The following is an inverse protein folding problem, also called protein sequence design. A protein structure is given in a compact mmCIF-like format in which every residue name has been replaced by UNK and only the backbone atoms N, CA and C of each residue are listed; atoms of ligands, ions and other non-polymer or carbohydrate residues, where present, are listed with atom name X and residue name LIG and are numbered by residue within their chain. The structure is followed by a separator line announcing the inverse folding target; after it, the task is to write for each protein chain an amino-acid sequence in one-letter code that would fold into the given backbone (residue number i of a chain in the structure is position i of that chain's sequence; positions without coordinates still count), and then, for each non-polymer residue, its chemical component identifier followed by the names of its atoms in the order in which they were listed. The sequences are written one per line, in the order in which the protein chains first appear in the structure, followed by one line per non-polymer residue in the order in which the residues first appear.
data_IF_177340258567
#
_entry.id   IF_177340258567
#
_cell.length_a   1.000
_cell.length_b   1.000
_cell.length_c   1.000
_cell.angle_alpha   90.00
_cell.angle_beta   90.00
_cell.angle_gamma   90.00
#
_symmetry.space_group_name_H-M   'P 1'
#
loop_
_entity.id
_entity.type
_entity.pdbx_description
1 polymer ?
#
# COMPACT_ATOMS: atom_id res chain seq x y z
N UNK A 1 -24.41 5.29 -18.94
CA UNK A 1 -24.15 4.52 -17.33
C UNK A 1 -22.55 4.96 -17.42
N UNK A 2 -21.55 5.46 -17.87
CA UNK A 2 -20.03 6.61 -17.13
C UNK A 2 -20.63 7.37 -16.06
N UNK A 3 -21.54 8.51 -16.18
CA UNK A 3 -21.39 9.29 -15.50
C UNK A 3 -21.86 8.89 -14.41
N UNK A 4 -22.48 8.09 -14.02
CA UNK A 4 -23.13 7.41 -12.84
C UNK A 4 -22.58 6.51 -11.90
N UNK A 5 -21.26 5.84 -12.81
CA UNK A 5 -20.30 5.23 -12.12
C UNK A 5 -19.19 6.59 -11.48
N UNK A 6 -19.13 7.33 -12.25
CA UNK A 6 -18.42 9.05 -11.54
C UNK A 6 -19.08 9.87 -10.43
N UNK A 7 -20.53 9.47 -10.16
CA UNK A 7 -20.99 9.51 -8.96
C UNK A 7 -21.27 8.70 -8.01
N UNK A 8 -20.89 7.61 -8.16
CA UNK A 8 -20.88 6.64 -7.20
C UNK A 8 -19.31 6.60 -6.51
N UNK A 9 -18.96 6.76 -7.20
CA UNK A 9 -17.18 6.93 -6.85
C UNK A 9 -16.65 8.49 -6.24
N UNK A 10 -17.78 9.16 -6.36
CA UNK A 10 -17.69 10.40 -5.14
C UNK A 10 -18.50 9.99 -3.48
N UNK A 11 -19.13 8.71 -3.73
CA UNK A 11 -19.17 8.03 -2.39
C UNK A 11 -18.50 6.66 -1.87
N UNK A 12 -17.98 6.31 -2.90
CA UNK A 12 -16.97 5.36 -2.68
C UNK A 12 -15.99 5.34 -3.43
N UNK A 13 -14.66 5.84 -3.28
CA UNK A 13 -13.54 6.31 -4.42
C UNK A 13 -12.80 4.69 -4.75
N UNK A 14 -12.95 3.64 -3.62
CA UNK A 14 -12.25 2.10 -4.10
C UNK A 14 -13.22 1.46 -5.11
N UNK A 15 -14.58 1.90 -5.39
CA UNK A 15 -15.26 1.46 -6.58
C UNK A 15 -14.77 1.31 -8.26
N UNK A 16 -14.17 2.31 -8.19
CA UNK A 16 -12.98 3.05 -9.15
C UNK A 16 -11.99 1.51 -9.48
N UNK A 17 -11.36 1.02 -8.64
CA UNK A 17 -10.41 0.32 -8.68
C UNK A 17 -10.97 -1.12 -9.19
N UNK A 18 -11.93 -1.25 -8.61
CA UNK A 18 -12.67 -2.95 -8.96
C UNK A 18 -13.67 -2.05 -10.34
N UNK A 19 -13.91 -1.47 -9.88
CA UNK A 19 -14.25 -1.20 -11.89
C UNK A 19 -13.67 -0.97 -13.35
N UNK A 20 -12.02 -0.75 -13.05
CA UNK A 20 -11.29 -0.49 -13.61
C UNK A 20 -10.57 -1.88 -14.36
N UNK A 21 -11.13 -3.35 -13.53
CA UNK A 21 -10.39 -4.29 -14.07
C UNK A 21 -11.29 -4.93 -15.45
N UNK A 22 -10.64 -5.92 -15.69
CA UNK A 22 -11.04 -7.10 -17.24
C UNK A 22 -12.41 -6.65 -16.72
N UNK A 23 -13.11 -6.99 -16.05
CA UNK A 23 -14.66 -6.84 -16.10
C UNK A 23 -15.55 -6.00 -15.94
N UNK A 24 -14.87 -4.85 -16.50
CA UNK A 24 -15.27 -3.24 -15.77
C UNK A 24 -16.60 -3.39 -16.97
N UNK A 25 -16.94 -3.40 -17.45
CA UNK A 25 -18.34 -3.36 -18.31
C UNK A 25 -19.42 -3.86 -17.18
N UNK A 26 -19.14 -5.26 -16.81
CA UNK A 26 -19.96 -5.46 -15.70
C UNK A 26 -20.09 -4.86 -14.60
N UNK A 27 -19.52 -4.96 -13.56
CA UNK A 27 -19.39 -4.32 -12.62
C UNK A 27 -19.88 -2.57 -12.87
N UNK A 28 -19.08 -2.01 -13.79
CA UNK A 28 -19.71 -0.66 -13.96
C UNK A 28 -21.49 -0.32 -14.24
N UNK A 29 -21.87 -1.38 -14.73
CA UNK A 29 -23.48 -1.87 -15.01
C UNK A 29 -23.92 -2.04 -13.82
N UNK A 30 -23.37 -2.38 -12.96
CA UNK A 30 -24.18 -3.00 -11.82
C UNK A 30 -23.91 -1.71 -10.65
N UNK A 31 -23.14 -1.00 -10.79
CA UNK A 31 -22.69 0.51 -10.16
C UNK A 31 -23.78 1.27 -10.64
N UNK A 32 -23.89 1.40 -11.94
CA UNK A 32 -24.71 2.95 -12.67
C UNK A 32 -26.56 2.23 -12.22
N UNK A 33 -26.35 0.61 -12.32
CA UNK A 33 -27.93 0.32 -11.73
C UNK A 33 -28.60 0.81 -10.35
N UNK A 34 -27.31 0.20 -9.52
CA UNK A 34 -27.35 0.88 -7.72
C UNK A 34 -27.48 2.25 -7.62
N UNK A 35 -26.90 2.81 -8.78
CA UNK A 35 -27.15 4.28 -8.56
C UNK A 35 -28.70 4.93 -8.65
N UNK A 36 -29.21 4.53 -9.67
CA UNK A 36 -30.39 4.99 -10.42
C UNK A 36 -31.67 4.37 -9.43
N UNK A 37 -31.55 2.97 -8.76
CA UNK A 37 -32.36 2.57 -8.06
C UNK A 37 -32.75 3.63 -7.17
N UNK A 38 -31.53 3.38 -6.33
CA UNK A 38 -31.74 4.55 -5.16
C UNK A 38 -31.94 5.70 -5.40
N UNK A 39 -31.77 6.37 -6.29
CA UNK A 39 -31.95 7.84 -7.04
C UNK A 39 -32.99 8.10 -7.40
N UNK A 40 -33.63 6.64 -8.03
CA UNK A 40 -34.96 7.34 -8.48
C UNK A 40 -34.93 7.87 -9.65
N UNK A 41 -33.83 8.08 -10.37
CA UNK A 41 -33.45 8.42 -11.61
C UNK A 41 -32.12 8.02 -12.37
N UNK A 42 -32.11 8.27 -13.69
CA UNK A 42 -31.20 7.91 -14.30
C UNK A 42 -30.56 9.20 -15.02
N UNK A 43 -30.73 9.88 -14.51
CA UNK A 43 -29.68 11.43 -14.67
C UNK A 43 -29.03 11.72 -13.65
N UNK A 44 -27.70 11.53 -13.83
CA UNK A 44 -26.57 11.76 -12.61
C UNK A 44 -26.80 13.37 -12.08
N UNK A 45 -27.40 14.41 -13.15
CA UNK A 45 -27.52 15.63 -11.75
C UNK A 45 -28.42 15.73 -11.09
N UNK A 46 -29.39 15.10 -11.25
CA UNK A 46 -30.89 14.54 -10.39
C UNK A 46 -30.60 13.88 -9.19
N UNK A 47 -29.57 12.73 -9.32
CA UNK A 47 -29.33 11.71 -8.97
C UNK A 47 -28.60 12.56 -7.49
N UNK A 48 -27.62 12.94 -7.92
CA UNK A 48 -26.80 13.83 -6.91
C UNK A 48 -27.52 15.24 -6.54
N UNK A 49 -28.56 15.58 -6.64
CA UNK A 49 -29.07 16.89 -5.98
C UNK A 49 -29.94 15.63 -4.88
N UNK A 50 -30.71 14.50 -5.59
CA UNK A 50 -31.09 13.84 -3.92
C UNK A 50 -30.32 12.76 -3.33
N UNK A 51 -29.72 12.90 -3.56
CA UNK A 51 -28.70 11.94 -2.40
C UNK A 51 -28.06 13.20 -1.70
N UNK A 52 -27.70 14.41 -1.79
CA UNK A 52 -27.19 15.30 -0.95
C UNK A 52 -28.27 16.00 -0.51
N UNK A 53 -29.49 15.62 -0.55
CA UNK A 53 -31.22 16.42 0.16
C UNK A 53 -31.50 15.06 1.47
N UNK A 54 -31.29 13.62 1.03
CA UNK A 54 -31.69 12.96 2.01
C UNK A 54 -30.34 11.99 1.99
N UNK A 55 -30.25 12.36 3.40
CA UNK A 55 -28.87 11.31 3.91
C UNK A 55 -29.22 9.64 4.44
N UNK A 56 -30.36 9.14 4.49
CA UNK A 56 -30.44 7.59 4.15
C UNK A 56 -30.32 7.11 3.29
N UNK A 57 -30.68 8.12 1.77
CA UNK A 57 -30.02 7.28 0.94
C UNK A 57 -28.79 7.14 0.20
N UNK A 58 -28.04 8.44 0.79
CA UNK A 58 -26.67 8.33 0.62
C UNK A 58 -25.92 7.43 1.77
N UNK A 59 -26.39 6.77 2.76
CA UNK A 59 -25.72 5.77 3.24
C UNK A 59 -26.62 4.33 2.51
N UNK A 60 -27.87 4.56 2.02
CA UNK A 60 -27.79 3.31 1.29
C UNK A 60 -27.31 2.66 0.52
N UNK A 61 -26.84 4.49 -0.75
CA UNK A 61 -26.30 3.81 -1.66
C UNK A 61 -24.68 3.52 -1.26
N UNK A 62 -23.67 3.81 -0.31
CA UNK A 62 -22.45 4.13 0.17
C UNK A 62 -22.78 2.22 0.07
N UNK A 63 -23.64 1.56 1.39
CA UNK A 63 -23.92 -0.04 1.76
C UNK A 63 -23.83 -0.58 0.85
N UNK A 64 -24.69 -0.17 -0.74
CA UNK A 64 -24.55 -0.93 -1.53
C UNK A 64 -23.66 -0.99 -2.63
N UNK A 65 -23.17 0.06 -2.40
CA UNK A 65 -21.60 -0.08 -3.29
C UNK A 65 -20.43 -0.53 -3.04
N UNK A 66 -20.57 -0.61 -1.35
CA UNK A 66 -19.60 -1.58 -0.86
C UNK A 66 -19.78 -2.93 -0.93
N UNK A 67 -20.89 -3.62 -0.64
CA UNK A 67 -21.15 -4.72 -1.35
C UNK A 67 -20.92 -5.07 -2.72
N UNK A 68 -21.30 -4.03 -3.92
CA UNK A 68 -20.44 -4.60 -5.11
C UNK A 68 -19.25 -4.62 -4.91
N UNK A 69 -18.60 -3.56 -4.44
CA UNK A 69 -16.90 -3.82 -4.43
C UNK A 69 -16.06 -5.17 -3.92
N UNK A 70 -17.14 -5.36 -2.90
CA UNK A 70 -16.44 -6.61 -1.92
C UNK A 70 -16.49 -7.54 -2.86
N UNK A 71 -18.02 -8.00 -3.61
CA UNK A 71 -18.05 -9.89 -4.28
C UNK A 71 -16.99 -9.32 -5.43
N UNK A 72 -16.81 -8.56 -6.36
CA UNK A 72 -16.41 -7.98 -7.52
C UNK A 72 -14.57 -8.20 -6.71
N UNK A 73 -14.53 -8.04 -5.90
CA UNK A 73 -13.16 -7.77 -5.23
C UNK A 73 -12.78 -9.82 -5.15
N UNK A 74 -14.01 -10.14 -4.00
CA UNK A 74 -13.63 -12.15 -3.84
C UNK A 74 -13.39 -12.67 -5.66
N UNK A 75 -14.37 -12.08 -6.57
CA UNK A 75 -14.25 -12.80 -7.99
C UNK A 75 -13.23 -13.15 -8.76
N UNK A 76 -12.62 -11.51 -8.17
CA UNK A 76 -11.18 -11.32 -8.90
C UNK A 76 -9.71 -12.10 -8.45
N UNK A 77 -9.94 -12.52 -6.81
CA UNK A 77 -9.35 -12.88 -6.10
C UNK A 77 -9.11 -14.21 -6.32
N UNK A 78 -10.42 -15.16 -6.00
CA UNK A 78 -10.87 -16.56 -6.49
C UNK A 78 -10.10 -16.92 -8.42
N UNK A 79 -11.05 -15.96 -8.91
CA UNK A 79 -9.86 -16.26 -10.46
C UNK A 79 -8.35 -15.93 -10.55
N UNK A 80 -7.80 -14.92 -9.87
CA UNK A 80 -6.29 -15.12 -9.40
C UNK A 80 -5.60 -16.41 -8.85
N UNK A 81 -6.25 -17.18 -7.27
CA UNK A 81 -6.42 -18.37 -7.08
C UNK A 81 -6.40 -19.49 -8.19
N UNK A 82 -7.61 -19.78 -8.83
CA UNK A 82 -7.68 -20.46 -10.13
C UNK A 82 -6.19 -20.30 -11.28
N UNK A 83 -6.20 -19.67 -11.90
CA UNK A 83 -5.14 -18.71 -12.22
C UNK A 83 -3.46 -19.41 -11.81
N UNK A 84 -3.19 -19.74 -10.59
CA UNK A 84 -2.14 -19.96 -9.85
C UNK A 84 -2.23 -21.59 -9.74
N UNK A 85 -3.43 -22.26 -9.75
CA UNK A 85 -3.46 -23.70 -9.42
C UNK A 85 -3.44 -24.28 -10.88
N UNK A 86 -4.27 -23.56 -12.15
CA UNK A 86 -3.49 -23.91 -13.36
C UNK A 86 -1.91 -23.92 -13.61
N UNK A 87 -1.28 -22.67 -13.33
CA UNK A 87 -0.17 -22.68 -13.80
C UNK A 87 0.72 -24.00 -12.89
N UNK A 88 0.63 -24.01 -11.34
CA UNK A 88 1.04 -25.19 -10.53
C UNK A 88 0.74 -26.39 -11.67
N UNK A 89 -0.66 -26.62 -11.48
CA UNK A 89 -0.91 -27.79 -12.27
C UNK A 89 -0.33 -28.19 -13.87
N UNK A 90 0.08 -27.39 -14.67
CA UNK A 90 0.96 -27.13 -15.87
C UNK A 90 2.54 -27.39 -15.88
N UNK A 91 2.80 -26.47 -14.66
CA UNK A 91 4.57 -27.19 -14.21
C UNK A 91 4.58 -28.25 -13.74
N UNK A 92 3.49 -28.79 -12.45
CA UNK A 92 3.58 -30.50 -12.02
C UNK A 92 3.68 -31.17 -13.23
N UNK A 93 2.85 -31.38 -14.23
CA UNK A 93 2.54 -32.10 -15.31
C UNK A 93 3.83 -32.19 -16.55
N UNK A 94 4.48 -30.95 -16.22
CA UNK A 94 5.94 -30.89 -16.65
C UNK A 94 7.33 -31.43 -16.61
N UNK A 95 6.85 -31.27 -14.86
CA UNK A 95 7.72 -32.34 -14.10
C UNK A 95 7.25 -33.72 -13.79
N UNK A 96 6.07 -33.51 -14.19
CA UNK A 96 5.87 -35.87 -14.17
C UNK A 96 6.28 -36.31 -15.27
N UNK A 97 6.72 -35.62 -16.46
CA UNK A 97 6.80 -35.93 -17.83
C UNK A 97 8.19 -36.36 -18.03
N UNK A 98 9.15 -35.55 -17.07
CA UNK A 98 10.56 -35.83 -16.88
C UNK A 98 10.79 -37.00 -15.56
N UNK A 99 10.20 -36.83 -15.02
CA UNK A 99 10.36 -38.35 -13.90
C UNK A 99 9.19 -39.41 -14.69
N UNK A 100 8.64 -39.74 -15.02
CA UNK A 100 8.17 -40.38 -16.14
C UNK A 100 9.24 -41.61 -16.79
N UNK A 101 9.57 -40.18 -18.02
CA UNK A 101 11.01 -41.39 -18.94
C UNK A 101 11.39 -41.56 -18.06
N UNK A 102 12.28 -41.58 -16.61
CA UNK A 102 13.20 -42.02 -15.88
C UNK A 102 12.86 -43.14 -15.26
N UNK A 103 11.54 -43.53 -14.46
CA UNK A 103 11.02 -44.87 -14.50
C UNK A 103 10.79 -45.81 -15.40
N UNK A 104 10.39 -45.29 -16.50
CA UNK A 104 10.51 -46.23 -17.66
C UNK A 104 11.49 -46.85 -18.27
N UNK A 105 12.61 -46.35 -18.04
CA UNK A 105 13.80 -46.78 -18.15
C UNK A 105 14.52 -47.17 -17.10
N UNK A 106 14.35 -47.52 -15.80
CA UNK A 106 14.34 -48.61 -14.89
C UNK A 106 13.45 -49.65 -14.43
N UNK A 107 12.16 -49.34 -15.44
CA UNK A 107 11.19 -50.53 -15.95
C UNK A 107 12.15 -51.57 -17.27
N UNK A 108 12.49 -50.27 -17.97
CA UNK A 108 13.13 -51.43 -19.01
C UNK A 108 14.18 -51.33 -18.46
N UNK A 109 15.24 -51.31 -18.03
CA UNK A 109 16.28 -51.76 -17.66
C UNK A 109 16.07 -52.90 -16.70
N UNK A 110 15.18 -53.39 -15.84
CA UNK A 110 14.94 -54.52 -14.81
C UNK A 110 14.37 -55.43 -15.53
N UNK A 111 13.54 -55.33 -16.96
CA UNK A 111 13.13 -56.31 -17.93
C UNK A 111 14.43 -56.61 -18.95
N UNK A 112 15.24 -55.99 -18.61
CA UNK A 112 16.88 -56.28 -19.69
C UNK A 112 16.87 -55.98 -21.06
N UNK A 113 15.56 -55.10 -21.12
CA UNK A 113 15.58 -54.46 -22.57
C UNK A 113 16.70 -53.90 -23.22
N UNK A 114 17.12 -53.93 -24.67
CA UNK A 114 18.32 -53.32 -25.26
C UNK A 114 18.00 -51.68 -25.47
N UNK A 115 16.48 -51.18 -25.57
CA UNK A 115 16.44 -49.88 -25.27
C UNK A 115 16.24 -49.08 -24.20
N UNK A 116 16.91 -49.54 -22.92
CA UNK A 116 17.22 -48.99 -21.94
C UNK A 116 18.55 -48.32 -21.79
N UNK A 117 19.19 -48.82 -22.66
CA UNK A 117 20.93 -48.21 -22.91
C UNK A 117 20.97 -46.84 -23.97
N UNK A 118 19.72 -46.58 -24.61
CA UNK A 118 19.89 -45.68 -25.55
C UNK A 118 19.51 -44.30 -25.04
N UNK A 119 19.09 -43.71 -23.79
CA UNK A 119 18.96 -42.67 -23.49
C UNK A 119 20.37 -42.26 -22.90
N UNK A 120 21.13 -42.97 -21.96
CA UNK A 120 22.77 -43.00 -21.40
C UNK A 120 23.70 -42.86 -22.43
N UNK A 121 23.49 -43.83 -23.46
CA UNK A 121 24.51 -44.10 -24.76
C UNK A 121 24.59 -42.28 -25.42
N UNK A 122 23.36 -42.10 -25.77
CA UNK A 122 23.35 -40.68 -26.10
C UNK A 122 23.43 -39.97 -25.24
N UNK A 123 23.37 -39.50 -23.98
CA UNK A 123 24.14 -38.45 -23.23
C UNK A 123 25.73 -38.87 -23.33
N UNK A 124 26.06 -39.92 -22.88
CA UNK A 124 27.59 -40.16 -23.28
C UNK A 124 28.39 -39.70 -24.40
N UNK A 125 27.56 -39.62 -25.26
CA UNK A 125 27.86 -39.42 -26.56
C UNK A 125 27.97 -37.79 -26.89
N UNK A 126 26.51 -37.08 -26.33
CA UNK A 126 26.54 -35.58 -26.30
C UNK A 126 27.57 -35.16 -25.42
N UNK A 127 28.02 -35.30 -24.23
CA UNK A 127 28.79 -35.29 -23.23
C UNK A 127 30.45 -35.31 -23.69
N UNK A 128 30.80 -36.40 -24.22
CA UNK A 128 31.94 -36.42 -25.14
C UNK A 128 32.28 -35.57 -26.00
N UNK A 129 31.27 -35.60 -27.23
CA UNK A 129 31.18 -34.53 -28.30
C UNK A 129 31.43 -33.15 -27.81
N UNK A 130 30.96 -32.78 -26.78
CA UNK A 130 30.84 -31.51 -26.48
C UNK A 130 32.26 -30.97 -25.77
N UNK A 131 32.95 -32.34 -24.94
CA UNK A 131 34.30 -31.92 -24.69
C UNK A 131 35.18 -31.66 -25.38
N UNK A 132 35.29 -33.01 -26.30
CA UNK A 132 35.90 -32.53 -27.68
C UNK A 132 35.81 -31.77 -28.57
N UNK A 133 34.97 -31.37 -28.99
CA UNK A 133 34.88 -30.08 -29.70
C UNK A 133 35.06 -28.48 -28.67
N UNK A 134 35.26 -28.91 -27.47
CA UNK A 134 35.84 -27.32 -26.80
C UNK A 134 37.00 -27.76 -26.84
N UNK A 135 37.89 -29.00 -26.48
CA UNK A 135 39.42 -29.44 -26.17
C UNK A 135 40.33 -29.02 -28.02
N UNK A 136 39.61 -29.22 -28.96
CA UNK A 136 39.84 -28.95 -30.44
C UNK A 136 39.70 -27.24 -30.72
N UNK A 137 38.52 -26.85 -30.06
CA UNK A 137 38.71 -25.17 -30.22
C UNK A 137 39.57 -24.25 -29.45
N UNK A 138 40.06 -24.98 -28.72
CA UNK A 138 41.01 -24.47 -27.47
C UNK A 138 42.05 -24.78 -27.48
N UNK A 139 42.68 -26.09 -28.73
CA UNK A 139 44.06 -26.22 -29.00
C UNK A 139 44.06 -26.27 -30.68
N UNK A 140 43.46 -26.03 -31.44
CA UNK A 140 43.28 -25.82 -32.32
C UNK A 140 43.79 -24.02 -32.90
N UNK A 141 43.87 -23.50 -32.28
CA UNK A 141 44.03 -21.97 -31.59
C UNK A 141 43.70 -21.09 -33.34
N UNK A 142 42.42 -20.26 -33.33
CA UNK A 142 41.72 -19.93 -34.36
C UNK A 142 42.59 -18.39 -35.05
N UNK A 143 43.79 -18.63 -35.20
CA UNK A 143 44.11 -17.62 -35.89
C UNK A 143 44.61 -17.29 -37.60
N UNK A 144 43.70 -16.23 -38.31
CA UNK A 144 43.83 -16.23 -39.52
C UNK A 144 42.80 -17.03 -40.25
N UNK A 145 41.76 -17.27 -39.29
CA UNK A 145 40.22 -17.42 -39.96
C UNK A 145 39.30 -16.59 -39.92
N UNK A 146 38.49 -16.70 -40.89
CA UNK A 146 37.57 -15.64 -41.20
C UNK A 146 36.59 -15.61 -40.26
N UNK A 147 35.45 -14.69 -40.74
CA UNK A 147 34.93 -14.50 -39.61
C UNK A 147 33.30 -14.99 -39.35
N UNK A 148 33.32 -15.40 -40.86
CA UNK A 148 32.28 -16.23 -40.92
C UNK A 148 31.83 -18.03 -40.50
N UNK A 149 33.64 -18.34 -40.70
CA UNK A 149 34.00 -19.43 -39.46
C UNK A 149 33.97 -19.52 -38.35
N UNK A 150 33.90 -18.17 -38.08
CA UNK A 150 34.38 -17.88 -36.20
C UNK A 150 32.53 -18.35 -36.15
N UNK A 151 31.84 -17.38 -36.88
CA UNK A 151 30.28 -17.25 -36.83
C UNK A 151 29.35 -19.02 -36.59
N UNK A 152 30.32 -19.78 -37.57
CA UNK A 152 29.40 -21.40 -37.38
C UNK A 152 29.72 -21.88 -36.26
N UNK A 153 31.29 -21.71 -36.05
CA UNK A 153 31.66 -22.66 -34.42
C UNK A 153 31.16 -21.61 -33.67
N UNK A 154 30.90 -20.05 -33.88
CA UNK A 154 29.76 -19.95 -32.41
C UNK A 154 28.51 -20.88 -32.19
N UNK A 155 28.20 -20.87 -33.61
CA UNK A 155 26.47 -21.36 -33.35
C UNK A 155 26.96 -22.86 -33.10
N UNK A 156 27.39 -23.57 -33.88
CA UNK A 156 27.61 -25.15 -33.52
C UNK A 156 28.03 -25.02 -32.16
N UNK A 157 28.70 -24.15 -31.03
CA UNK A 157 29.21 -24.84 -29.36
C UNK A 157 28.05 -24.04 -28.60
N UNK A 158 26.75 -23.06 -29.40
CA UNK A 158 25.37 -22.82 -28.65
C UNK A 158 24.68 -24.39 -28.84
N UNK A 159 25.14 -24.64 -30.00
CA UNK A 159 23.84 -25.90 -29.89
C UNK A 159 24.48 -27.23 -29.18
N UNK A 160 25.59 -27.25 -29.03
CA UNK A 160 26.26 -28.32 -28.23
C UNK A 160 26.32 -28.21 -26.85
N UNK A 161 26.75 -26.97 -26.42
CA UNK A 161 25.51 -26.31 -24.94
C UNK A 161 24.37 -26.61 -24.64
N UNK A 162 23.67 -26.11 -25.44
CA UNK A 162 22.18 -26.66 -24.84
C UNK A 162 21.90 -27.84 -24.69
N UNK A 163 22.59 -28.78 -25.69
CA UNK A 163 22.57 -30.11 -25.73
C UNK A 163 23.07 -30.61 -24.22
N UNK A 164 24.05 -30.56 -24.03
CA UNK A 164 24.63 -30.68 -22.93
C UNK A 164 24.16 -30.63 -21.65
N UNK A 165 23.40 -29.12 -21.48
CA UNK A 165 22.34 -28.86 -20.36
C UNK A 165 21.37 -29.30 -20.06
N UNK A 166 20.68 -29.89 -21.28
CA UNK A 166 19.47 -30.97 -21.70
C UNK A 166 19.88 -32.28 -21.09
N UNK A 167 20.77 -32.75 -21.22
CA UNK A 167 21.37 -33.74 -20.62
C UNK A 167 22.10 -33.69 -19.10
N UNK A 168 22.06 -32.65 -18.71
CA UNK A 168 22.45 -32.15 -17.14
C UNK A 168 21.08 -32.59 -16.49
N UNK A 169 20.39 -31.63 -17.44
CA UNK A 169 18.56 -31.32 -16.20
C UNK A 169 17.54 -33.00 -16.76
N UNK A 170 17.70 -33.90 -17.32
CA UNK A 170 17.80 -35.12 -17.55
C UNK A 170 18.44 -35.85 -16.47
N UNK A 171 19.47 -35.59 -15.78
CA UNK A 171 19.86 -36.38 -14.43
C UNK A 171 19.98 -36.02 -13.59
N UNK A 172 19.80 -34.26 -13.31
CA UNK A 172 20.03 -33.73 -11.90
C UNK A 172 18.48 -33.42 -11.71
N UNK A 173 18.01 -33.07 -12.99
CA UNK A 173 17.06 -32.05 -12.28
C UNK A 173 15.37 -31.91 -11.49
N UNK A 174 15.28 -33.07 -11.12
CA UNK A 174 14.37 -33.82 -10.03
C UNK A 174 14.48 -33.87 -8.42
N UNK A 175 15.48 -34.57 -8.60
CA UNK A 175 15.18 -34.84 -6.97
C UNK A 175 15.51 -34.24 -5.82
N UNK A 176 16.13 -32.85 -6.08
CA UNK A 176 16.68 -31.87 -4.73
C UNK A 176 15.98 -30.45 -5.27
N UNK A 177 15.46 -30.25 -6.17
CA UNK A 177 14.64 -28.97 -6.42
C UNK A 177 13.44 -28.95 -5.76
N UNK A 178 12.78 -30.42 -6.30
CA UNK A 178 10.91 -30.25 -6.61
C UNK A 178 10.35 -29.95 -4.22
N UNK A 179 11.57 -31.20 -3.63
CA UNK A 179 11.02 -31.20 -2.17
C UNK A 179 11.38 -30.02 -1.75
N UNK A 180 12.15 -29.11 -1.94
CA UNK A 180 12.46 -27.57 -1.17
C UNK A 180 11.29 -26.70 -1.62
N UNK A 181 11.30 -26.55 -2.89
CA UNK A 181 10.00 -25.76 -3.13
C UNK A 181 9.02 -26.08 -3.26
N UNK A 182 7.96 -27.11 -2.71
CA UNK A 182 6.80 -28.02 -2.34
C UNK A 182 6.84 -27.64 -0.48
N UNK A 183 7.91 -28.04 0.48
CA UNK A 183 8.19 -27.49 1.67
C UNK A 183 7.65 -26.23 1.44
N UNK A 184 8.22 -25.16 0.97
CA UNK A 184 8.63 -23.67 0.96
C UNK A 184 7.12 -23.36 0.37
N UNK A 185 6.46 -23.79 -0.38
CA UNK A 185 5.23 -23.61 -1.01
C UNK A 185 3.79 -23.65 -0.34
N UNK A 186 4.11 -25.01 0.51
CA UNK A 186 3.71 -25.51 1.34
C UNK A 186 3.58 -24.54 2.39
N UNK A 187 5.07 -24.26 3.10
CA UNK A 187 5.33 -23.40 4.44
C UNK A 187 4.44 -21.84 4.04
N UNK A 188 4.76 -21.52 2.84
CA UNK A 188 4.11 -19.98 2.45
C UNK A 188 2.61 -20.11 2.52
N UNK A 189 1.82 -21.19 2.11
CA UNK A 189 0.24 -21.20 1.80
C UNK A 189 -0.28 -21.60 3.47
N UNK A 190 0.70 -21.57 4.58
CA UNK A 190 0.28 -22.22 5.48
C UNK A 190 -0.38 -21.24 6.16
N UNK A 191 1.19 -19.97 5.97
CA UNK A 191 1.27 -19.02 6.25
C UNK A 191 0.49 -17.62 6.25
N UNK A 192 -0.07 -18.19 4.67
CA UNK A 192 -0.94 -17.12 4.43
C UNK A 192 -2.51 -17.52 4.72
N UNK A 193 -2.53 -18.87 4.99
CA UNK A 193 -4.03 -19.07 5.35
C UNK A 193 -4.10 -18.83 7.06
N UNK A 194 -3.22 -18.58 7.26
CA UNK A 194 -3.40 -18.08 8.98
C UNK A 194 -3.46 -16.61 8.70
N UNK A 195 -2.85 -16.12 8.05
CA UNK A 195 -3.00 -14.60 8.29
C UNK A 195 -4.79 -14.27 8.00
N UNK A 196 -5.12 -14.73 6.26
CA UNK A 196 -6.22 -14.72 6.11
C UNK A 196 -7.18 -14.90 7.32
N UNK A 197 -7.09 -15.91 7.99
CA UNK A 197 -8.13 -16.37 9.24
C UNK A 197 -7.96 -15.16 9.83
N UNK A 198 -6.89 -15.13 10.45
CA UNK A 198 -6.41 -14.32 11.58
C UNK A 198 -7.34 -12.24 10.94
N UNK A 199 -7.35 -12.30 9.66
CA UNK A 199 -8.50 -10.84 9.28
C UNK A 199 -9.75 -11.42 9.14
N UNK A 200 -10.48 -12.08 8.68
CA UNK A 200 -11.24 -12.49 9.10
C UNK A 200 -11.92 -12.27 10.37
N UNK A 201 -11.27 -13.17 11.33
CA UNK A 201 -11.96 -13.00 12.90
C UNK A 201 -11.28 -11.41 13.29
N UNK A 202 -10.44 -10.77 12.94
CA UNK A 202 -10.44 -8.96 13.24
C UNK A 202 -11.67 -8.19 12.40
N UNK A 203 -11.54 -8.53 11.61
CA UNK A 203 -12.88 -7.78 10.67
C UNK A 203 -14.52 -8.72 11.82
N UNK A 204 -14.65 -9.70 12.49
CA UNK A 204 -15.89 -10.05 12.70
C UNK A 204 -16.33 -9.51 14.39
N UNK A 205 -15.09 -9.35 14.63
CA UNK A 205 -14.51 -8.82 16.31
C UNK A 205 -14.71 -7.67 15.97
N UNK A 206 -14.29 -6.93 15.08
CA UNK A 206 -14.58 -5.09 14.89
C UNK A 206 -15.87 -5.12 14.89
N UNK A 207 -17.19 -5.54 13.70
CA UNK A 207 -18.22 -5.73 13.36
C UNK A 207 -19.41 -6.46 14.21
N UNK A 208 -18.89 -6.93 15.42
CA UNK A 208 -19.44 -7.33 16.78
C UNK A 208 -19.17 -5.88 17.60
N UNK A 209 -17.66 -5.38 17.83
CA UNK A 209 -17.58 -4.22 18.72
C UNK A 209 -18.14 -3.08 18.41
N UNK A 210 -18.52 -2.57 17.34
CA UNK A 210 -19.64 -1.77 16.52
C UNK A 210 -20.89 -1.83 16.90
N UNK A 211 -21.82 -3.31 17.16
CA UNK A 211 -22.60 -3.46 17.08
C UNK A 211 -22.82 -3.22 18.36
N UNK A 212 -22.30 -3.89 19.39
CA UNK A 212 -22.14 -3.70 21.15
C UNK A 212 -22.11 -1.89 20.89
N UNK A 213 -21.12 -1.64 20.68
CA UNK A 213 -20.96 0.31 21.09
C UNK A 213 -21.78 0.70 20.22
N UNK A 214 -22.84 0.33 19.23
CA UNK A 214 -24.03 0.87 18.85
C UNK A 214 -25.32 1.07 19.85
N UNK A 215 -25.05 0.17 20.32
CA UNK A 215 -26.46 -0.73 21.13
C UNK A 215 -25.74 0.06 22.79
N UNK A 216 -25.10 0.18 23.16
CA UNK A 216 -24.95 0.75 24.63
C UNK A 216 -24.47 2.35 24.33
N UNK A 217 -24.52 3.12 23.04
CA UNK A 217 -24.53 4.92 22.79
C UNK A 217 -26.77 4.85 22.86
N UNK A 218 -26.74 3.92 21.89
CA UNK A 218 -28.39 3.96 22.20
C UNK A 218 -29.17 3.66 23.69
N UNK A 219 -28.85 3.08 24.16
CA UNK A 219 -29.46 3.19 26.04
C UNK A 219 -29.10 4.07 26.28
N UNK A 220 -27.08 5.17 26.17
CA UNK A 220 -26.92 6.17 26.77
C UNK A 220 -27.65 7.46 26.52
N UNK A 221 -27.94 7.46 25.25
CA UNK A 221 -28.83 8.44 24.52
C UNK A 221 -30.07 8.62 25.40
N UNK A 222 -30.77 6.89 25.37
CA UNK A 222 -31.88 7.15 26.29
C UNK A 222 -32.08 7.08 27.46
N UNK A 223 -30.83 6.89 28.56
CA UNK A 223 -30.72 7.45 29.60
C UNK A 223 -30.52 8.81 29.85
N UNK A 224 -29.79 9.76 28.67
CA UNK A 224 -30.03 11.06 29.14
C UNK A 224 -31.15 11.07 28.47
N UNK A 225 -31.99 11.39 27.84
CA UNK A 225 -32.88 12.06 27.45
C UNK A 225 -33.91 11.21 28.53
N UNK A 226 -34.27 10.92 29.11
CA UNK A 226 -35.16 10.34 30.70
C UNK A 226 -34.29 11.19 31.52
N UNK A 227 -33.00 11.56 31.60
CA UNK A 227 -32.56 12.41 32.76
C UNK A 227 -32.82 13.99 31.98
N UNK A 228 -32.75 13.70 31.17
CA UNK A 228 -32.89 15.56 30.72
C UNK A 228 -34.48 15.84 31.02
N UNK A 229 -35.58 14.71 30.27
CA UNK A 229 -36.89 15.33 31.05
C UNK A 229 -36.99 15.17 32.00
N UNK A 230 -36.23 14.90 33.22
CA UNK A 230 -36.69 15.02 34.66
C UNK A 230 -35.87 16.21 35.11
N UNK A 231 -34.67 16.62 34.49
CA UNK A 231 -34.14 17.74 34.22
C UNK A 231 -34.88 19.23 34.15
N UNK A 232 -35.90 19.00 33.40
CA UNK A 232 -36.41 20.29 33.10
C UNK A 232 -37.77 20.62 33.70
N UNK A 233 -37.71 19.73 34.73
CA UNK A 233 -38.93 20.03 35.22
C UNK A 233 -38.82 20.54 36.87
N UNK A 234 -37.47 21.43 37.01
CA UNK A 234 -36.87 21.86 38.04
C UNK A 234 -36.52 23.43 37.55
N UNK A 235 -37.01 24.17 38.38
CA UNK A 235 -37.13 26.01 38.47
C UNK A 235 -35.59 26.18 38.28
N UNK A 236 -34.92 26.55 37.69
CA UNK A 236 -33.92 27.36 37.07
C UNK A 236 -33.75 28.99 37.36
N UNK A 237 -33.25 29.14 37.81
CA UNK A 237 -32.06 30.47 38.04
C UNK A 237 -31.09 30.96 36.96
N UNK A 238 -30.71 32.38 36.09
CA UNK A 238 -29.44 32.48 35.50
C UNK A 238 -28.14 32.25 35.66
N UNK A 239 -27.34 30.80 35.16
CA UNK A 239 -26.10 31.56 35.38
C UNK A 239 -25.38 31.33 33.62
N UNK A 240 -24.13 32.29 33.75
CA UNK A 240 -23.65 32.03 32.28
C UNK A 240 -23.22 31.42 31.60
N UNK A 241 -23.00 30.90 30.51
CA UNK A 241 -22.78 29.91 29.32
C UNK A 241 -21.25 29.35 29.07
N UNK A 242 -21.10 28.11 29.12
CA UNK A 242 -20.00 27.97 29.02
C UNK A 242 -19.66 27.91 27.17
N UNK A 243 -18.56 28.23 26.92
CA UNK A 243 -17.93 28.56 25.89
C UNK A 243 -17.74 26.94 25.33
N UNK A 244 -18.07 27.04 23.71
CA UNK A 244 -18.74 26.56 22.56
C UNK A 244 -17.20 25.48 22.00
N UNK A 245 -17.53 24.84 21.66
CA UNK A 245 -16.17 23.48 21.17
C UNK A 245 -16.02 24.09 20.06
N UNK A 246 -14.58 24.34 19.49
CA UNK A 246 -13.81 24.74 18.50
C UNK A 246 -13.88 24.03 17.42
N UNK A 247 -14.41 24.06 16.31
CA UNK A 247 -14.82 23.18 15.18
C UNK A 247 -13.46 22.49 14.48
N UNK A 248 -12.98 21.25 13.61
CA UNK A 248 -12.24 20.23 13.48
C UNK A 248 -11.50 21.25 12.01
N UNK A 249 -12.07 21.97 11.39
CA UNK A 249 -11.77 22.56 10.44
C UNK A 249 -10.57 23.62 10.72
N UNK A 250 -10.72 24.40 11.87
CA UNK A 250 -9.69 25.41 12.39
C UNK A 250 -8.35 24.71 12.77
N UNK A 251 -7.93 23.50 13.21
CA UNK A 251 -7.29 22.82 13.61
C UNK A 251 -6.10 22.38 12.79
N UNK A 252 -6.37 21.93 11.50
CA UNK A 252 -5.33 22.01 10.61
C UNK A 252 -5.21 23.19 9.80
N UNK A 253 -6.09 24.48 9.76
CA UNK A 253 -5.29 25.66 9.17
C UNK A 253 -4.31 26.21 9.72
N UNK A 254 -4.49 26.10 11.27
CA UNK A 254 -3.43 26.17 12.30
C UNK A 254 -2.11 26.15 11.71
N UNK A 255 -2.42 24.56 11.68
CA UNK A 255 -0.58 23.55 11.41
C UNK A 255 -0.47 23.95 10.16
N UNK A 256 -0.52 23.76 9.39
CA UNK A 256 -0.25 24.20 7.95
C UNK A 256 0.03 25.63 7.81
N UNK A 257 -0.30 26.64 8.86
CA UNK A 257 0.19 28.03 8.59
C UNK A 257 1.58 27.83 9.14
N UNK A 258 1.70 27.13 10.30
CA UNK A 258 3.06 27.04 10.69
C UNK A 258 3.82 26.65 9.95
N UNK A 259 3.98 25.09 9.69
CA UNK A 259 4.59 24.50 8.67
C UNK A 259 4.74 25.42 7.61
N UNK A 260 3.88 25.97 6.80
CA UNK A 260 4.34 26.76 5.53
C UNK A 260 5.34 28.06 5.91
N UNK A 261 5.11 28.53 7.44
CA UNK A 261 6.03 29.72 7.55
C UNK A 261 7.13 29.20 7.72
N UNK A 262 7.48 27.26 7.44
CA UNK A 262 9.16 27.35 7.82
C UNK A 262 9.62 27.20 6.97
N UNK A 263 8.64 26.91 5.36
CA UNK A 263 8.77 26.50 4.17
C UNK A 263 9.12 27.54 3.54
N UNK A 264 10.19 27.36 3.04
CA UNK A 264 10.78 29.04 1.71
C UNK A 264 10.30 28.92 0.85
N UNK A 265 10.55 30.24 -0.23
CA UNK A 265 9.87 30.79 -1.39
C UNK A 265 10.15 29.80 -2.09
N UNK A 266 9.99 30.06 -3.82
CA UNK A 266 10.23 28.76 -5.19
C UNK A 266 11.83 29.20 -5.15
N UNK A 267 12.75 27.88 -5.21
CA UNK A 267 14.11 27.58 -5.27
C UNK A 267 14.02 26.86 -6.66
N UNK A 268 14.99 26.74 -7.37
CA UNK A 268 15.20 26.41 -8.69
C UNK A 268 16.70 26.48 -8.75
N UNK A 269 17.54 24.92 -8.50
CA UNK A 269 18.77 24.75 -8.40
C UNK A 269 19.39 24.21 -9.39
N UNK A 270 19.92 24.30 -10.54
CA UNK A 270 20.14 23.45 -11.48
C UNK A 270 21.04 22.42 -11.60
N UNK A 271 21.22 22.20 -10.74
CA UNK A 271 22.38 20.75 -10.17
C UNK A 271 21.66 19.83 -9.16
N UNK A 272 20.59 20.20 -8.86
CA UNK A 272 19.68 19.59 -7.65
C UNK A 272 18.65 18.72 -8.77
N UNK A 273 18.98 16.93 -8.10
CA UNK A 273 18.06 16.19 -8.86
C UNK A 273 16.52 16.31 -8.71
N UNK A 274 15.87 16.97 -7.95
CA UNK A 274 14.74 16.82 -7.57
C UNK A 274 13.99 18.18 -8.22
N UNK A 275 14.67 19.29 -9.42
CA UNK A 275 14.05 20.37 -9.71
C UNK A 275 13.42 21.00 -8.92
N UNK A 276 12.29 22.30 -9.89
CA UNK A 276 12.23 23.26 -9.18
C UNK A 276 11.31 22.82 -8.43
N UNK A 277 11.05 23.88 -6.82
CA UNK A 277 10.27 23.36 -5.82
C UNK A 277 9.95 25.08 -5.47
N UNK A 278 8.41 25.21 -4.65
CA UNK A 278 8.06 25.58 -4.29
C UNK A 278 6.78 25.17 -3.33
N UNK A 279 6.89 26.34 -2.12
CA UNK A 279 6.50 25.53 -0.42
C UNK A 279 6.52 24.42 -0.06
N UNK A 280 7.74 24.12 -0.56
CA UNK A 280 8.20 22.69 -0.03
C UNK A 280 7.98 20.80 -1.22
N UNK A 281 6.87 21.86 -2.41
CA UNK A 281 6.28 20.84 -3.15
C UNK A 281 7.25 20.90 -4.72
N UNK A 282 7.71 19.71 -4.53
CA UNK A 282 8.87 19.76 -5.49
C UNK A 282 7.53 19.18 -7.12
N UNK A 283 8.66 19.59 -8.49
CA UNK A 283 8.11 18.92 -9.33
C UNK A 283 7.42 17.86 -9.75
N UNK A 284 8.29 16.81 -9.45
CA UNK A 284 7.58 15.37 -8.85
C UNK A 284 6.50 15.22 -8.11
N UNK A 285 6.34 15.58 -7.34
CA UNK A 285 5.13 16.08 -6.42
C UNK A 285 3.57 16.72 -7.16
N UNK A 286 3.89 17.54 -7.65
CA UNK A 286 3.28 18.83 -8.32
C UNK A 286 2.89 17.64 -9.37
N UNK A 287 3.35 16.96 -10.23
CA UNK A 287 3.29 15.95 -11.33
C UNK A 287 1.85 15.17 -11.01
N UNK A 288 2.32 14.65 -10.02
CA UNK A 288 1.76 13.31 -9.23
C UNK A 288 0.10 13.90 -8.41
N UNK A 289 0.19 14.87 -8.10
CA UNK A 289 -0.91 15.59 -7.21
C UNK A 289 -1.58 15.70 -8.76
N UNK A 290 -1.61 16.35 -9.59
CA UNK A 290 -2.44 17.11 -10.88
C UNK A 290 -2.48 16.07 -11.87
N UNK A 291 -2.01 14.87 -11.67
CA UNK A 291 -2.06 14.00 -12.48
C UNK A 291 -1.87 13.96 -14.00
N UNK A 292 -1.21 14.69 -14.32
CA UNK A 292 -0.70 15.76 -15.58
C UNK A 292 0.98 16.41 -15.57
N UNK A 293 1.43 16.50 -16.78
CA UNK A 293 2.76 17.19 -16.91
C UNK A 293 2.56 18.23 -16.55
N UNK A 294 3.66 18.34 -15.79
CA UNK A 294 4.18 19.94 -14.88
C UNK A 294 5.03 20.55 -14.74
N UNK A 295 5.61 22.03 -15.86
CA UNK A 295 6.94 22.60 -15.80
C UNK A 295 6.73 23.30 -14.79
N UNK A 296 8.57 23.51 -14.90
CA UNK A 296 8.81 24.46 -13.90
C UNK A 296 7.99 25.58 -13.24
N UNK A 297 7.79 26.55 -14.71
CA UNK A 297 6.75 27.41 -14.77
C UNK A 297 5.04 27.15 -13.91
N UNK A 298 4.66 25.88 -13.76
CA UNK A 298 3.68 25.29 -13.49
C UNK A 298 4.00 25.55 -11.41
N UNK A 299 5.04 24.91 -11.00
CA UNK A 299 5.85 24.81 -10.14
C UNK A 299 5.56 26.15 -9.31
N UNK A 300 6.49 27.26 -10.28
CA UNK A 300 6.63 28.80 -9.76
C UNK A 300 5.08 28.93 -9.70
N UNK A 301 3.89 29.11 -10.47
CA UNK A 301 2.71 29.05 -9.94
C UNK A 301 2.01 28.63 -9.56
N UNK A 302 2.55 27.62 -8.31
CA UNK A 302 1.80 26.82 -7.53
C UNK A 302 1.34 28.02 -6.18
N UNK A 303 -0.24 27.79 -6.18
CA UNK A 303 -0.70 28.71 -5.65
C UNK A 303 -0.27 28.07 -3.82
N UNK A 304 -0.60 28.49 -2.64
CA UNK A 304 -1.04 28.54 -1.47
C UNK A 304 -2.06 27.76 -1.28
N UNK A 305 -3.02 28.07 -1.90
CA UNK A 305 -4.16 26.96 -1.93
C UNK A 305 -3.97 25.84 -2.04
N UNK A 306 -3.57 25.33 -3.22
CA UNK A 306 -3.16 24.24 -3.70
C UNK A 306 -2.48 23.40 -3.01
N UNK A 307 -1.02 24.13 -2.75
CA UNK A 307 -0.30 23.68 -1.43
C UNK A 307 -0.71 23.17 -0.49
N UNK A 308 -1.62 23.73 0.52
CA UNK A 308 -2.34 23.60 1.47
C UNK A 308 -3.23 22.29 1.33
N UNK A 309 -3.98 22.17 0.55
CA UNK A 309 -4.72 21.11 -0.10
C UNK A 309 -3.57 19.68 -0.31
N UNK A 310 -2.41 20.21 -0.95
CA UNK A 310 -1.81 18.74 -1.28
C UNK A 310 -0.69 18.48 0.42
N UNK A 311 -0.97 19.29 0.82
CA UNK A 311 -0.09 19.07 2.47
C UNK A 311 -1.29 17.87 3.18
N UNK A 312 -2.43 18.47 3.07
CA UNK A 312 -3.76 18.17 3.87
C UNK A 312 -4.00 16.47 3.21
N UNK A 313 -3.55 16.02 1.70
CA UNK A 313 -3.77 15.41 1.37
C UNK A 313 -2.56 13.97 1.77
N UNK A 314 -1.59 14.88 1.38
CA UNK A 314 -0.36 13.36 1.46
C UNK A 314 0.35 13.59 2.93
N UNK A 315 0.12 14.46 4.16
CA UNK A 315 0.77 14.39 5.19
C UNK A 315 -0.29 14.49 6.46
N UNK A 316 -1.20 15.42 6.23
CA UNK A 316 -2.41 15.56 7.34
C UNK A 316 -3.27 14.51 7.59
N UNK A 317 -4.08 13.74 6.52
CA UNK A 317 -5.07 12.43 6.32
C UNK A 317 -4.35 11.46 6.80
N UNK A 318 -3.13 10.92 6.39
CA UNK A 318 -2.40 9.60 6.29
C UNK A 318 -1.82 9.69 7.80
N UNK A 319 -1.70 10.63 8.07
CA UNK A 319 -0.68 10.52 9.80
C UNK A 319 -2.02 11.07 11.39
N UNK A 320 -3.21 11.03 9.98
CA UNK A 320 -4.71 11.10 11.31
C UNK A 320 -4.37 12.20 12.45
N UNK A 321 -3.83 13.53 11.63
CA UNK A 321 -3.48 14.48 12.89
C UNK A 321 -4.84 15.14 13.04
N UNK A 322 -6.03 15.06 12.24
CA UNK A 322 -7.05 15.93 12.70
C UNK A 322 -8.05 15.15 14.03
N UNK A 323 -7.30 13.74 14.32
CA UNK A 323 -7.72 12.93 15.61
C UNK A 323 -7.15 13.46 16.79
N UNK A 324 -6.17 14.17 16.67
CA UNK A 324 -4.71 14.50 17.72
C UNK A 324 -5.11 15.70 18.30
N UNK A 325 -4.79 15.63 19.77
CA UNK A 325 -5.06 17.14 20.41
C UNK A 325 -4.20 17.86 20.36
N UNK A 326 -4.54 19.36 20.44
CA UNK A 326 -3.82 20.55 20.01
C UNK A 326 -2.23 20.32 20.33
N UNK A 327 -1.43 20.78 19.50
CA UNK A 327 0.00 20.85 19.80
C UNK A 327 0.58 19.45 19.25
N UNK A 328 -0.16 18.44 19.75
CA UNK A 328 0.55 17.24 19.27
C UNK A 328 0.33 16.80 17.54
N UNK A 329 -0.86 16.88 17.74
CA UNK A 329 -1.40 17.52 15.80
C UNK A 329 -0.18 18.78 14.96
N UNK A 330 0.51 19.31 15.55
CA UNK A 330 1.55 20.14 14.66
C UNK A 330 2.95 19.27 15.16
N UNK A 331 3.01 18.69 15.97
CA UNK A 331 3.88 17.67 15.76
C UNK A 331 4.46 16.53 15.18
N UNK A 332 3.28 16.17 15.06
CA UNK A 332 3.27 14.54 14.32
C UNK A 332 3.05 15.16 12.61
N UNK A 333 2.34 15.73 12.79
CA UNK A 333 1.98 16.56 11.05
C UNK A 333 3.70 17.27 10.66
N UNK A 334 4.12 18.65 11.09
CA UNK A 334 5.30 18.97 10.74
C UNK A 334 6.48 17.63 10.69
N UNK A 335 6.54 17.16 11.60
CA UNK A 335 7.71 15.70 11.66
C UNK A 335 7.02 14.79 10.21
N UNK A 336 5.97 14.53 9.92
CA UNK A 336 5.42 14.02 8.99
C UNK A 336 5.69 14.22 7.37
N UNK A 337 6.05 15.92 7.44
CA UNK A 337 6.15 16.59 6.34
C UNK A 337 7.74 16.13 5.94
N UNK A 338 8.81 16.18 7.16
CA UNK A 338 10.07 16.17 6.94
C UNK A 338 10.47 14.27 6.86
N UNK A 339 9.67 13.67 7.51
CA UNK A 339 10.18 11.98 7.74
C UNK A 339 9.92 11.15 7.58
N UNK A 340 8.02 11.59 6.53
CA UNK A 340 7.15 10.74 5.98
C UNK A 340 5.86 10.54 7.46
N UNK A 341 4.89 10.12 7.05
CA UNK A 341 3.68 10.08 7.93
C UNK A 341 3.54 8.98 8.82
N UNK A 342 4.17 7.72 7.61
CA UNK A 342 4.31 6.88 9.02
C UNK A 342 5.44 6.88 9.91
N UNK A 343 6.18 7.23 9.98
CA UNK A 343 8.04 7.76 10.60
C UNK A 343 7.12 8.25 11.78
N UNK A 344 6.74 9.52 11.31
CA UNK A 344 6.10 10.34 12.65
C UNK A 344 5.10 9.69 13.08
N UNK A 345 4.24 8.33 13.26
CA UNK A 345 3.24 8.24 13.88
C UNK A 345 4.12 7.30 14.34
N UNK A 346 4.87 6.17 14.16
CA UNK A 346 5.51 5.54 14.81
C UNK A 346 6.72 5.74 15.98
N UNK A 347 6.83 7.03 15.62
CA UNK A 347 7.69 8.17 17.26
C UNK A 347 6.24 8.53 18.19
N UNK A 348 5.43 9.17 17.47
CA UNK A 348 4.05 8.86 18.59
C UNK A 348 3.74 7.42 19.53
N UNK A 349 3.84 6.23 18.64
CA UNK A 349 3.32 5.41 19.49
C UNK A 349 4.66 5.00 20.28
N UNK A 350 6.02 5.21 19.78
CA UNK A 350 6.72 5.07 20.58
C UNK A 350 6.92 6.11 22.10
N UNK A 351 6.69 7.29 21.97
CA UNK A 351 6.61 7.91 22.93
C UNK A 351 5.29 7.47 23.58
N UNK A 352 3.92 7.10 23.01
CA UNK A 352 3.15 6.48 23.96
C UNK A 352 2.93 5.20 24.56
N UNK A 353 3.95 4.24 24.37
CA UNK A 353 4.46 3.18 24.50
C UNK A 353 3.74 2.30 24.01
N UNK A 354 3.31 2.23 23.09
CA UNK A 354 2.48 1.36 22.26
C UNK A 354 3.40 0.79 21.25
N UNK A 355 2.71 0.01 20.74
CA UNK A 355 3.23 -0.74 19.37
C UNK A 355 3.42 0.02 18.27
N UNK A 356 4.38 0.48 17.51
CA UNK A 356 4.69 1.47 16.40
C UNK A 356 4.54 0.97 15.03
N UNK A 357 3.52 0.42 14.54
CA UNK A 357 2.69 0.02 13.61
C UNK A 357 2.96 1.16 12.27
N UNK A 358 2.78 1.90 12.51
CA UNK A 358 2.59 3.39 12.12
C UNK A 358 1.37 4.04 11.36
N UNK A 359 0.37 3.20 12.56
CA UNK A 359 -1.20 3.64 12.28
C UNK A 359 -1.65 3.68 13.68
N UNK A 360 -2.52 5.21 13.23
CA UNK A 360 -3.21 5.56 14.80
C UNK A 360 -4.89 4.91 14.92
N UNK A 361 -4.64 3.56 15.65
CA UNK A 361 -5.98 2.94 15.98
C UNK A 361 -6.39 3.04 17.42
N UNK A 362 -7.46 2.17 17.63
CA UNK A 362 -8.06 2.25 19.34
C UNK A 362 -6.71 2.62 20.40
N UNK A 363 -5.52 1.40 19.93
CA UNK A 363 -5.07 1.57 21.14
C UNK A 363 -4.06 2.68 21.41
N UNK A 364 -3.79 3.10 20.24
CA UNK A 364 -2.77 4.34 20.16
C UNK A 364 -3.92 5.11 20.48
N UNK A 365 -5.10 5.62 20.44
CA UNK A 365 -5.88 6.55 20.69
C UNK A 365 -6.58 6.68 22.41
N UNK A 366 -6.09 5.40 22.50
CA UNK A 366 -6.75 4.89 24.27
C UNK A 366 -5.14 5.72 25.00
N UNK A 367 -4.16 5.14 24.87
CA UNK A 367 -2.78 5.71 25.04
C UNK A 367 -2.78 7.68 25.11
N UNK A 368 -3.36 7.34 24.06
CA UNK A 368 -3.16 9.88 23.86
C UNK A 368 -3.71 9.74 24.58
N UNK A 369 -5.21 9.39 24.94
CA UNK A 369 -6.02 10.14 25.96
C UNK A 369 -5.65 9.81 27.81
N UNK A 370 -4.85 8.95 28.07
CA UNK A 370 -4.02 8.49 29.25
C UNK A 370 -2.76 9.59 29.12
N UNK A 371 -2.53 10.04 28.19
CA UNK A 371 -1.43 11.07 27.96
C UNK A 371 -1.48 12.10 28.58
N UNK A 372 -0.57 12.76 29.46
CA UNK A 372 -0.52 14.35 29.40
C UNK A 372 0.17 15.01 28.48
N UNK A 373 -0.85 15.89 27.43
CA UNK A 373 -0.43 16.42 26.35
C UNK A 373 1.06 17.06 26.32
N UNK A 374 1.33 18.16 27.50
CA UNK A 374 2.66 19.04 27.56
C UNK A 374 3.64 18.08 27.11
N UNK A 375 3.39 16.99 28.71
CA UNK A 375 4.75 15.73 28.29
C UNK A 375 5.03 15.05 27.09
N UNK A 376 4.37 14.82 26.62
CA UNK A 376 3.84 14.08 25.09
C UNK A 376 4.72 15.41 24.22
N UNK A 377 4.25 16.66 23.81
CA UNK A 377 4.86 16.85 23.27
C UNK A 377 6.77 17.60 23.40
N UNK A 378 6.76 17.51 24.33
CA UNK A 378 8.20 17.29 24.74
C UNK A 378 8.69 16.06 24.44
N UNK A 379 8.65 14.82 24.86
CA UNK A 379 8.88 13.79 24.27
C UNK A 379 9.05 13.66 23.17
N UNK A 380 7.85 14.12 21.82
CA UNK A 380 7.98 13.99 20.38
C UNK A 380 9.07 15.24 20.20
N UNK A 381 9.56 16.26 20.79
CA UNK A 381 10.71 16.88 20.21
C UNK A 381 11.91 16.27 20.67
N UNK A 382 12.05 15.61 21.87
CA UNK A 382 13.01 14.79 21.85
C UNK A 382 13.52 13.78 20.93
N UNK A 383 12.79 13.26 20.56
CA UNK A 383 12.53 11.83 19.83
C UNK A 383 13.05 12.20 18.51
N UNK A 384 12.35 13.14 18.16
CA UNK A 384 12.83 13.90 17.07
C UNK A 384 13.99 14.16 16.29
N UNK A 385 14.59 15.26 17.47
CA UNK A 385 15.93 15.20 17.62
C UNK A 385 17.05 14.07 17.60
N UNK A 386 16.54 13.36 18.47
CA UNK A 386 17.51 12.11 18.71
C UNK A 386 17.62 11.39 16.89
N UNK A 387 16.61 11.18 16.34
CA UNK A 387 16.17 10.72 14.80
C UNK A 387 17.33 11.48 14.28
N UNK A 388 17.15 12.65 13.96
CA UNK A 388 18.07 13.65 13.46
C UNK A 388 19.55 13.41 13.75
N UNK A 389 19.44 13.05 15.07
CA UNK A 389 21.39 13.00 15.05
C UNK A 389 21.62 11.54 14.71
N UNK A 390 20.69 10.85 14.19
CA UNK A 390 21.26 9.13 13.46
C UNK A 390 21.65 9.47 12.18
N UNK A 391 21.38 10.39 11.91
CA UNK A 391 21.45 10.94 10.16
C UNK A 391 23.09 10.74 9.74
N UNK A 392 23.08 10.92 8.08
CA UNK A 392 24.46 11.24 7.76
C UNK A 392 24.30 12.39 7.48
N UNK A 393 23.78 13.32 7.06
CA UNK A 393 23.91 14.08 6.93
C UNK A 393 23.90 15.49 8.06
N UNK A 394 23.66 15.07 9.50
CA UNK A 394 23.42 16.19 10.48
C UNK A 394 24.20 16.81 10.89
N UNK A 395 25.63 16.56 10.47
CA UNK A 395 26.81 17.25 10.78
C UNK A 395 26.76 19.09 9.85
N UNK A 396 25.77 18.99 8.52
CA UNK A 396 25.77 19.54 7.65
C UNK A 396 24.59 20.75 8.19
N UNK A 397 23.11 19.88 8.61
CA UNK A 397 21.79 20.08 8.46
C UNK A 397 21.09 20.49 9.22
N UNK A 398 22.11 19.62 10.79
CA UNK A 398 21.64 19.76 12.01
C UNK A 398 21.18 20.91 12.79
N UNK A 399 22.31 21.78 12.65
CA UNK A 399 21.35 23.05 12.98
C UNK A 399 20.18 23.56 12.45
N UNK A 400 19.78 23.34 11.19
CA UNK A 400 18.79 23.87 10.96
C UNK A 400 17.14 22.93 11.47
N UNK A 401 17.56 21.44 11.51
CA UNK A 401 16.68 20.67 12.35
C UNK A 401 16.59 20.74 13.59
N UNK A 402 17.46 21.10 14.50
CA UNK A 402 17.27 21.47 15.88
C UNK A 402 16.33 22.87 15.63
N UNK A 403 16.83 24.14 15.26
CA UNK A 403 16.26 25.37 15.29
C UNK A 403 14.97 25.30 14.86
N UNK A 404 14.48 24.50 13.91
CA UNK A 404 12.88 23.51 13.41
C UNK A 404 12.55 23.46 14.52
N UNK A 405 12.92 22.37 15.25
CA UNK A 405 11.98 21.40 16.06
C UNK A 405 12.11 22.66 17.68
N UNK A 406 13.06 23.20 17.68
CA UNK A 406 12.18 24.19 18.44
C UNK A 406 11.35 25.19 18.64
N UNK A 407 11.24 25.76 16.99
CA UNK A 407 10.31 26.38 16.96
C UNK A 407 9.00 25.86 16.71
N UNK A 408 8.55 24.61 15.89
CA UNK A 408 7.75 24.02 16.06
C UNK A 408 7.25 23.66 17.38
N UNK A 409 8.39 22.92 18.67
CA UNK A 409 7.82 22.30 20.25
C UNK A 409 7.38 23.70 20.85
N UNK A 410 7.64 25.17 20.49
CA UNK A 410 7.08 26.45 20.89
C UNK A 410 6.10 26.96 20.41
N UNK A 411 5.88 26.63 19.26
CA UNK A 411 4.23 26.61 18.56
C UNK A 411 3.01 25.91 18.95
N UNK A 412 3.54 24.18 19.60
CA UNK A 412 2.82 23.36 19.98
C UNK A 412 2.39 23.56 21.52
N UNK A 413 3.68 23.98 21.87
CA UNK A 413 2.54 24.29 23.50
C UNK A 413 1.95 25.45 24.13
N UNK A 414 2.21 27.00 22.34
CA UNK A 414 1.14 27.86 22.54
C UNK A 414 0.23 26.97 21.94
N UNK A 415 -0.54 26.49 21.05
CA UNK A 415 -1.37 25.99 21.02
C UNK A 415 -2.73 25.18 21.79
N UNK A 416 -1.88 24.54 22.98
CA UNK A 416 -2.30 24.14 23.80
C UNK A 416 -3.04 24.92 24.65
N UNK A 417 -3.12 26.79 24.33
CA UNK A 417 -3.55 26.97 25.63
C UNK A 417 -4.94 27.83 24.78
#
# INVERSE_FOLDING_TARGET
MLPLVGLAASFLPEIIKVVAGDKAGHVAGTVAEAVSQIAGTDDPAAAQRKLAADPAAAMALQQRLAEIALEATKAQNAEADQRRQDDLAALRASFENTAGARTNLLGLVSAHSPIAYGAPAVSVIVTIGFFVTLIVLVRGGMTGVSSETINIVNIAVGVLGTAFATVVNFWLGSSSGSRNKDEQALAFQQTQARQNSRFLDTLQNAQTQHRESASSALEAITTVARSAVSAAQAPREPQPAPAAPVRRADTFDRCVAVVLAQEGGFSEDPADRGGATNFGITLATLRDWRNAEVSASDVHALTRAEATEIYRARYWIPARCGDLGPGVDLMVFDFGVNAGPATAVKHLQRALGVTDDGSIGPKTMAALQAATPRELIGQLAEARLAYYRGLADFERYGRGWTNRTQRVLAAALAMMS
#
